data_IF_192110764705
#
_entry.id   IF_192110764705
#
_cell.length_a   1.000
_cell.length_b   1.000
_cell.length_c   1.000
_cell.angle_alpha   90.00
_cell.angle_beta   90.00
_cell.angle_gamma   90.00
#
_symmetry.space_group_name_H-M   'P 1'
#
loop_
_entity.id
_entity.type
_entity.pdbx_description
1 polymer ?
#
# COMPACT_ATOMS: atom_id res chain seq x y z
N UNK A 1 -10.46 -39.56 -30.11
CA UNK A 1 -10.21 -38.40 -30.71
C UNK A 1 -9.49 -37.08 -30.03
N UNK A 2 -8.36 -36.72 -30.40
CA UNK A 2 -7.74 -35.94 -29.38
C UNK A 2 -8.30 -34.55 -29.69
N UNK A 3 -8.75 -33.78 -28.51
CA UNK A 3 -9.30 -32.35 -28.84
C UNK A 3 -8.02 -31.56 -28.71
N UNK A 4 -7.65 -30.56 -29.56
CA UNK A 4 -6.61 -30.01 -29.33
C UNK A 4 -7.01 -29.09 -28.68
N UNK A 5 -5.93 -28.64 -27.74
CA UNK A 5 -5.67 -27.74 -26.85
C UNK A 5 -5.76 -26.08 -27.85
N UNK A 6 -6.79 -25.62 -27.39
CA UNK A 6 -6.82 -24.05 -28.15
C UNK A 6 -5.60 -23.15 -28.26
N UNK A 7 -4.89 -23.10 -29.11
CA UNK A 7 -3.48 -22.60 -28.98
C UNK A 7 -3.94 -20.73 -28.67
N UNK A 8 -4.20 -20.52 -27.83
CA UNK A 8 -3.87 -18.70 -26.88
C UNK A 8 -3.32 -17.74 -28.65
N UNK A 9 -4.41 -16.58 -28.59
CA UNK A 9 -3.80 -15.87 -29.45
C UNK A 9 -2.09 -15.11 -28.41
N UNK A 10 -1.32 -14.84 -28.93
CA UNK A 10 -0.19 -14.31 -28.67
C UNK A 10 -0.07 -12.86 -28.64
N UNK A 11 -1.23 -12.39 -27.45
CA UNK A 11 -1.25 -10.88 -27.78
C UNK A 11 0.28 -10.09 -27.56
N UNK A 12 0.25 -9.38 -28.10
CA UNK A 12 1.85 -8.25 -27.30
C UNK A 12 2.18 -8.57 -25.76
N UNK A 13 2.51 -9.52 -24.90
CA UNK A 13 2.79 -9.47 -23.91
C UNK A 13 4.27 -8.36 -23.87
N UNK A 14 4.57 -7.36 -23.07
CA UNK A 14 5.56 -6.73 -23.02
C UNK A 14 6.79 -8.20 -23.83
N UNK A 15 7.06 -8.19 -24.49
CA UNK A 15 7.86 -9.51 -24.26
C UNK A 15 8.84 -9.40 -22.98
N UNK A 16 9.24 -10.55 -22.23
CA UNK A 16 10.77 -10.30 -20.94
C UNK A 16 11.89 -9.72 -22.18
N UNK A 17 12.05 -8.83 -22.44
CA UNK A 17 13.00 -7.85 -22.01
C UNK A 17 13.88 -8.58 -21.59
N UNK A 18 14.94 -9.35 -21.98
CA UNK A 18 15.86 -10.57 -20.67
C UNK A 18 16.63 -9.32 -20.11
N UNK A 19 16.17 -9.14 -19.15
CA UNK A 19 16.58 -7.95 -18.16
C UNK A 19 17.69 -8.86 -16.69
N UNK A 20 17.78 -10.02 -17.10
CA UNK A 20 18.75 -10.87 -15.90
C UNK A 20 19.81 -10.77 -15.42
N UNK A 21 20.61 -9.61 -16.57
CA UNK A 21 21.90 -9.14 -16.70
C UNK A 21 22.86 -10.26 -15.62
N UNK A 22 23.37 -9.74 -14.68
CA UNK A 22 24.58 -10.35 -13.66
C UNK A 22 23.68 -11.36 -12.40
N UNK A 23 22.15 -11.08 -12.53
CA UNK A 23 21.11 -11.43 -11.61
C UNK A 23 20.25 -12.69 -11.82
N UNK A 24 20.51 -12.83 -12.72
CA UNK A 24 19.51 -14.19 -13.75
C UNK A 24 18.46 -13.88 -14.14
N UNK A 25 17.22 -14.72 -14.12
CA UNK A 25 16.28 -14.19 -15.40
C UNK A 25 15.57 -13.94 -14.04
N UNK A 26 14.95 -12.46 -13.71
CA UNK A 26 14.21 -11.76 -13.36
C UNK A 26 12.67 -12.37 -13.92
N UNK A 27 11.63 -12.11 -12.74
CA UNK A 27 10.48 -12.93 -13.43
C UNK A 27 9.57 -11.57 -13.35
N UNK A 28 8.96 -11.60 -14.21
CA UNK A 28 7.83 -11.05 -14.83
C UNK A 28 6.35 -11.26 -14.22
N UNK A 29 5.25 -10.63 -13.88
CA UNK A 29 4.04 -11.80 -13.77
C UNK A 29 3.61 -11.73 -14.75
N UNK A 30 2.51 -12.94 -14.96
CA UNK A 30 1.47 -12.83 -15.84
C UNK A 30 -0.02 -12.78 -15.11
N UNK A 31 -0.71 -11.94 -15.62
CA UNK A 31 -2.09 -11.24 -15.25
C UNK A 31 -3.03 -11.84 -16.05
N UNK A 32 -3.06 -13.49 -16.76
CA UNK A 32 -4.38 -14.10 -17.13
C UNK A 32 -4.63 -14.88 -16.15
N UNK A 33 -4.24 -14.87 -15.36
CA UNK A 33 -5.75 -15.64 -14.03
C UNK A 33 -6.76 -14.58 -13.41
N UNK A 34 -6.16 -13.15 -14.25
CA UNK A 34 -7.43 -11.94 -13.64
C UNK A 34 -7.75 -12.26 -15.17
N UNK A 35 -7.15 -11.62 -16.51
CA UNK A 35 -8.19 -11.37 -18.05
C UNK A 35 -6.83 -11.72 -18.27
N UNK A 36 -7.11 -12.44 -19.76
CA UNK A 36 -6.14 -12.67 -20.58
C UNK A 36 -5.78 -11.69 -21.82
N UNK A 37 -6.42 -10.26 -21.40
CA UNK A 37 -6.42 -9.30 -22.30
C UNK A 37 -7.00 -7.84 -22.09
N UNK A 38 -6.66 -6.83 -22.76
CA UNK A 38 -7.74 -5.13 -22.42
C UNK A 38 -9.07 -6.02 -23.22
N UNK A 39 -8.86 -6.35 -24.53
CA UNK A 39 -9.60 -6.67 -25.51
C UNK A 39 -10.52 -7.92 -25.67
N UNK A 40 -10.14 -8.64 -24.24
CA UNK A 40 -10.73 -10.34 -23.97
C UNK A 40 -12.38 -9.67 -23.98
N UNK A 41 -13.15 -10.92 -24.01
CA UNK A 41 -14.56 -10.95 -23.99
C UNK A 41 -15.04 -11.00 -22.46
N UNK A 42 -14.10 -11.44 -21.54
CA UNK A 42 -14.83 -11.41 -20.47
C UNK A 42 -14.54 -10.23 -19.67
N UNK A 43 -13.77 -9.38 -19.71
CA UNK A 43 -13.86 -7.97 -19.54
C UNK A 43 -15.23 -7.19 -19.95
N UNK A 44 -15.58 -7.76 -21.45
CA UNK A 44 -16.76 -6.95 -21.73
C UNK A 44 -18.03 -7.53 -20.86
N UNK A 45 -17.84 -8.74 -20.95
CA UNK A 45 -19.06 -9.64 -20.13
C UNK A 45 -19.01 -9.19 -19.09
N UNK A 46 -18.46 -8.46 -17.87
CA UNK A 46 -17.64 -8.30 -16.60
C UNK A 46 -18.35 -6.99 -16.58
N UNK A 47 -17.95 -6.43 -17.31
CA UNK A 47 -18.83 -4.81 -17.29
C UNK A 47 -20.54 -4.46 -17.52
N UNK A 48 -20.78 -5.05 -18.58
CA UNK A 48 -21.93 -5.72 -19.05
C UNK A 48 -22.45 -5.76 -17.77
N UNK A 49 -21.73 -7.54 -16.73
CA UNK A 49 -22.74 -7.79 -16.11
C UNK A 49 -22.71 -6.56 -15.00
N UNK A 50 -21.81 -5.43 -14.43
CA UNK A 50 -21.43 -4.44 -13.56
C UNK A 50 -23.01 -3.82 -13.50
N UNK A 51 -23.22 -3.56 -15.19
CA UNK A 51 -24.20 -2.21 -15.17
C UNK A 51 -25.18 -2.80 -14.67
N UNK A 52 -25.92 -4.06 -15.72
CA UNK A 52 -26.78 -4.81 -15.08
C UNK A 52 -27.27 -4.94 -13.81
N UNK A 53 -26.13 -5.16 -12.57
CA UNK A 53 -26.58 -5.41 -11.67
C UNK A 53 -26.27 -4.38 -11.07
N UNK A 54 -25.53 -3.60 -10.73
CA UNK A 54 -26.05 -2.27 -10.39
C UNK A 54 -26.97 -1.52 -9.94
N UNK A 55 -27.41 -1.63 -11.21
CA UNK A 55 -28.68 -0.97 -11.38
C UNK A 55 -30.07 -1.73 -10.98
N UNK A 56 -29.91 -3.18 -11.09
CA UNK A 56 -30.52 -3.90 -10.74
C UNK A 56 -30.80 -3.80 -8.84
N UNK A 57 -29.57 -4.44 -8.25
CA UNK A 57 -29.21 -3.85 -6.71
C UNK A 57 -29.71 -2.78 -6.45
N UNK A 58 -29.65 -1.72 -6.81
CA UNK A 58 -30.34 -0.48 -6.12
C UNK A 58 -31.92 -0.20 -6.66
N UNK A 59 -32.96 -1.21 -7.76
CA UNK A 59 -34.02 -1.51 -7.86
C UNK A 59 -34.68 -2.49 -7.05
N UNK A 60 -33.45 -3.32 -6.11
CA UNK A 60 -34.51 -3.91 -5.33
C UNK A 60 -34.11 -3.64 -3.65
N UNK A 61 -33.31 -3.17 -3.63
CA UNK A 61 -32.90 -2.45 -2.55
C UNK A 61 -32.97 -1.28 -1.79
N UNK A 62 -32.80 -0.29 -3.01
CA UNK A 62 -32.70 1.65 -2.35
C UNK A 62 -33.75 1.74 -2.31
N UNK A 63 -33.99 2.43 -0.63
CA UNK A 63 -35.20 2.68 -0.14
C UNK A 63 -36.02 1.57 1.26
N UNK A 64 -35.02 0.16 1.33
CA UNK A 64 -35.78 -1.01 1.52
C UNK A 64 -35.31 -1.54 2.54
N UNK A 65 -33.26 -1.20 2.53
CA UNK A 65 -32.55 -2.05 3.57
C UNK A 65 -33.08 -2.49 5.38
N UNK A 66 -34.10 -1.62 5.22
CA UNK A 66 -34.79 -1.52 6.79
C UNK A 66 -35.52 -2.58 7.10
N UNK A 67 -36.10 -2.93 6.06
CA UNK A 67 -37.59 -3.58 5.72
C UNK A 67 -36.88 -5.05 5.59
N UNK A 68 -35.58 -5.45 5.08
CA UNK A 68 -35.34 -7.01 4.95
C UNK A 68 -35.00 -7.53 6.03
N UNK A 69 -35.43 -8.81 6.15
CA UNK A 69 -35.28 -9.72 7.36
C UNK A 69 -33.33 -10.19 7.06
N UNK A 70 -33.38 -10.72 7.85
CA UNK A 70 -31.87 -11.02 8.06
C UNK A 70 -31.27 -12.12 6.81
N UNK A 71 -32.32 -12.76 6.02
CA UNK A 71 -31.64 -13.36 4.64
C UNK A 71 -31.87 -12.62 3.72
N UNK A 72 -32.95 -11.95 3.74
CA UNK A 72 -32.67 -10.76 2.50
C UNK A 72 -31.72 -9.78 3.02
N UNK A 73 -31.58 -9.46 3.85
CA UNK A 73 -29.83 -8.94 4.37
C UNK A 73 -28.78 -9.59 3.84
N UNK A 74 -28.44 -10.58 4.12
CA UNK A 74 -27.59 -11.60 4.13
C UNK A 74 -27.48 -11.72 2.15
N UNK A 75 -28.59 -11.72 1.62
CA UNK A 75 -28.27 -11.90 0.08
C UNK A 75 -27.77 -10.45 -0.25
N UNK A 76 -28.29 -9.85 0.00
CA UNK A 76 -27.95 -8.15 -0.34
C UNK A 76 -26.55 -7.70 0.25
N UNK A 77 -26.07 -8.65 1.07
CA UNK A 77 -24.23 -8.31 1.46
C UNK A 77 -24.19 -9.26 0.39
N UNK A 78 -24.35 -10.29 0.29
CA UNK A 78 -23.64 -11.17 -0.86
C UNK A 78 -23.46 -10.33 -2.49
N UNK A 79 -24.50 -10.08 -3.19
CA UNK A 79 -24.35 -9.13 -4.05
C UNK A 79 -23.92 -8.20 -4.13
N UNK A 80 -23.61 -7.26 -2.58
CA UNK A 80 -22.94 -6.00 -2.63
C UNK A 80 -21.25 -6.38 -2.84
N UNK A 81 -20.69 -7.99 -2.19
CA UNK A 81 -19.82 -8.83 -2.57
C UNK A 81 -19.11 -9.10 -3.67
N UNK A 82 -20.11 -9.46 -4.15
CA UNK A 82 -19.73 -9.53 -5.63
C UNK A 82 -19.71 -8.73 -6.65
N UNK A 83 -20.30 -7.60 -6.75
CA UNK A 83 -19.99 -6.46 -7.05
C UNK A 83 -18.85 -5.85 -6.83
N UNK A 84 -18.27 -5.61 -5.68
CA UNK A 84 -16.51 -6.05 -5.34
C UNK A 84 -16.10 -6.28 -6.12
N UNK A 85 -16.47 -7.71 -5.97
CA UNK A 85 -15.21 -9.08 -6.38
C UNK A 85 -14.97 -8.46 -7.81
N UNK A 86 -16.06 -8.21 -8.66
CA UNK A 86 -16.03 -7.78 -10.24
C UNK A 86 -15.14 -6.73 -10.27
N UNK A 87 -15.69 -5.74 -9.97
CA UNK A 87 -15.35 -4.66 -10.14
C UNK A 87 -13.78 -4.64 -9.53
N UNK A 88 -13.36 -4.97 -8.46
CA UNK A 88 -11.92 -5.22 -8.09
C UNK A 88 -11.08 -6.06 -8.93
N UNK A 89 -11.66 -6.61 -9.75
CA UNK A 89 -10.71 -8.21 -11.09
C UNK A 89 -10.12 -6.79 -11.98
N UNK A 90 -11.47 -5.90 -12.49
CA UNK A 90 -10.90 -5.61 -13.47
C UNK A 90 -10.10 -4.43 -13.32
N UNK A 91 -10.68 -3.58 -12.46
CA UNK A 91 -9.54 -2.54 -11.82
C UNK A 91 -8.00 -3.22 -10.97
N UNK A 92 -7.79 -4.07 -10.45
CA UNK A 92 -6.61 -4.74 -10.36
C UNK A 92 -5.74 -4.88 -11.84
N UNK A 93 -6.08 -5.47 -12.81
CA UNK A 93 -6.18 -6.07 -14.13
C UNK A 93 -5.40 -4.71 -14.54
N UNK A 94 -6.04 -3.63 -14.67
CA UNK A 94 -5.79 -2.45 -15.43
C UNK A 94 -4.81 -1.56 -14.76
N UNK A 95 -5.07 -1.36 -13.24
CA UNK A 95 -3.83 -0.92 -12.52
C UNK A 95 -2.40 -1.85 -12.35
N UNK A 96 -2.21 -2.91 -12.17
CA UNK A 96 -1.34 -3.64 -12.37
C UNK A 96 -0.62 -3.73 -13.84
N UNK A 97 -1.41 -3.72 -14.95
CA UNK A 97 -0.91 -3.17 -15.77
C UNK A 97 -0.10 -1.95 -16.43
N UNK A 98 -1.13 -0.65 -15.57
CA UNK A 98 -0.20 0.51 -15.63
C UNK A 98 1.22 0.59 -14.79
N UNK A 99 1.22 -0.17 -13.51
CA UNK A 99 2.57 0.04 -13.10
C UNK A 99 3.29 -0.68 -13.29
N UNK A 100 3.26 -1.70 -14.48
CA UNK A 100 4.21 -2.55 -15.49
C UNK A 100 4.88 -1.09 -16.43
N UNK A 101 4.22 -0.67 -16.55
CA UNK A 101 4.67 0.90 -17.65
C UNK A 101 3.66 2.01 -17.26
N UNK A 102 4.17 3.18 -16.55
CA UNK A 102 3.06 4.42 -15.90
C UNK A 102 3.51 5.33 -17.18
N UNK A 103 4.37 5.19 -18.07
CA UNK A 103 4.50 6.28 -19.41
C UNK A 103 3.83 5.93 -20.66
N UNK A 104 3.72 4.81 -20.24
CA UNK A 104 2.32 4.40 -21.46
C UNK A 104 0.66 4.53 -21.80
N UNK A 105 1.19 5.44 -22.71
CA UNK A 105 -0.37 6.05 -23.24
C UNK A 105 -1.68 5.33 -23.31
N UNK A 106 -1.47 3.95 -23.82
CA UNK A 106 -2.44 3.08 -23.45
C UNK A 106 -2.50 2.46 -22.25
N UNK A 107 -2.20 1.86 -21.82
CA UNK A 107 -2.13 1.41 -20.49
C UNK A 107 -2.84 2.91 -19.49
N UNK A 108 -2.06 3.75 -19.16
CA UNK A 108 -3.11 5.00 -18.71
C UNK A 108 -4.38 5.01 -19.07
N UNK A 109 -4.56 5.10 -20.43
CA UNK A 109 -6.03 5.55 -21.02
C UNK A 109 -7.12 4.12 -20.59
N UNK A 110 -6.45 2.87 -20.64
CA UNK A 110 -6.74 1.92 -19.99
C UNK A 110 -7.65 1.72 -18.93
N UNK A 111 -6.54 2.09 -18.02
CA UNK A 111 -7.06 2.51 -16.72
C UNK A 111 -7.92 3.84 -16.23
N UNK A 112 -7.91 4.59 -17.01
CA UNK A 112 -8.97 5.82 -17.32
C UNK A 112 -10.26 5.63 -17.05
N UNK A 113 -10.15 4.59 -18.31
CA UNK A 113 -11.41 4.32 -19.15
C UNK A 113 -12.45 2.94 -18.32
N UNK A 114 -11.60 2.49 -17.85
CA UNK A 114 -11.81 0.99 -16.68
C UNK A 114 -12.81 1.80 -15.54
N UNK A 115 -11.96 2.80 -14.63
CA UNK A 115 -12.46 3.63 -13.09
C UNK A 115 -13.75 4.53 -14.02
N UNK A 116 -13.50 5.12 -14.88
CA UNK A 116 -14.35 5.81 -15.17
C UNK A 116 -15.93 4.97 -15.31
N UNK A 117 -16.07 3.53 -15.92
CA UNK A 117 -17.23 3.40 -16.18
C UNK A 117 -17.54 2.21 -14.90
N UNK A 118 -16.65 2.02 -14.11
CA UNK A 118 -17.13 0.98 -12.92
C UNK A 118 -17.31 2.94 -11.76
N UNK A 119 -16.94 3.40 -11.78
CA UNK A 119 -17.06 4.87 -11.11
C UNK A 119 -18.74 5.05 -11.29
N UNK A 120 -19.13 5.38 -13.26
CA UNK A 120 -20.71 5.58 -13.49
C UNK A 120 -21.14 4.37 -12.95
N UNK A 121 -20.87 3.24 -12.90
CA UNK A 121 -21.95 2.09 -12.92
C UNK A 121 -22.46 2.03 -11.22
N UNK A 122 -21.41 2.18 -10.46
CA UNK A 122 -21.21 1.77 -9.41
C UNK A 122 -21.74 3.45 -8.59
N UNK A 123 -22.13 4.00 -9.08
CA UNK A 123 -22.99 5.41 -8.54
C UNK A 123 -24.03 5.07 -8.05
N UNK A 124 -24.98 4.18 -8.33
CA UNK A 124 -26.23 3.34 -8.01
C UNK A 124 -26.05 2.82 -6.63
N UNK A 125 -24.82 2.35 -6.51
CA UNK A 125 -24.90 2.26 -5.16
C UNK A 125 -24.87 2.53 -3.97
N UNK A 126 -24.53 4.01 -4.11
CA UNK A 126 -24.21 4.37 -3.07
C UNK A 126 -24.92 4.76 -1.78
N UNK A 127 -26.45 4.38 -2.08
CA UNK A 127 -27.38 4.37 -0.74
C UNK A 127 -27.19 3.33 0.18
N UNK A 128 -26.14 2.20 -0.50
CA UNK A 128 -25.99 1.28 0.58
C UNK A 128 -25.70 1.41 1.42
N UNK A 129 -24.18 2.26 1.73
CA UNK A 129 -23.82 2.94 3.09
C UNK A 129 -24.74 3.73 3.63
N UNK A 130 -25.28 4.70 3.33
CA UNK A 130 -26.47 5.77 3.58
C UNK A 130 -27.40 5.13 4.50
N UNK A 131 -28.04 3.91 3.97
CA UNK A 131 -29.22 3.34 4.31
C UNK A 131 -28.64 2.22 5.38
N UNK A 132 -27.71 1.84 5.28
CA UNK A 132 -26.77 0.77 6.20
C UNK A 132 -26.69 1.60 7.66
N UNK A 133 -26.85 3.11 7.26
CA UNK A 133 -25.65 3.77 8.70
C UNK A 133 -27.51 4.29 9.19
N UNK A 134 -28.46 4.32 8.62
CA UNK A 134 -29.86 4.64 8.74
C UNK A 134 -30.72 3.81 9.59
N UNK A 135 -30.38 2.32 9.54
CA UNK A 135 -30.60 1.33 10.40
C UNK A 135 -30.62 1.38 11.88
N UNK A 136 -31.73 1.17 12.94
CA UNK A 136 -31.96 1.58 14.08
C UNK A 136 -30.66 0.07 14.31
N UNK A 137 -29.98 0.52 15.82
CA UNK A 137 -29.15 -0.07 16.30
C UNK A 137 -29.53 -1.26 16.84
N UNK A 138 -30.96 -1.51 17.97
CA UNK A 138 -31.44 -2.47 18.09
C UNK A 138 -32.11 -3.58 17.14
N UNK A 139 -32.51 -3.17 15.42
CA UNK A 139 -32.75 -3.47 14.58
C UNK A 139 -31.86 -4.49 13.38
N UNK A 140 -30.65 -3.82 13.78
CA UNK A 140 -29.05 -4.47 13.15
C UNK A 140 -28.91 -5.42 14.03
N UNK A 141 -28.88 -5.26 15.60
CA UNK A 141 -28.71 -6.50 16.37
C UNK A 141 -29.77 -7.33 15.96
N UNK A 142 -31.02 -7.18 16.25
CA UNK A 142 -32.05 -8.45 15.90
C UNK A 142 -31.93 -8.90 14.41
N UNK A 143 -31.22 -8.48 13.56
CA UNK A 143 -31.10 -9.40 12.26
C UNK A 143 -30.00 -9.85 11.98
N UNK A 144 -29.08 -9.38 13.14
CA UNK A 144 -27.42 -10.23 13.55
C UNK A 144 -27.51 -11.20 14.12
N UNK A 145 -28.71 -11.25 15.20
CA UNK A 145 -28.86 -12.34 16.03
C UNK A 145 -29.96 -13.32 15.10
N UNK A 146 -30.12 -12.77 14.42
CA UNK A 146 -31.52 -14.20 13.75
C UNK A 146 -30.53 -15.03 12.91
N UNK A 147 -29.07 -14.76 12.46
CA UNK A 147 -28.65 -15.31 11.39
C UNK A 147 -27.11 -15.16 11.31
N UNK A 148 -26.59 -16.56 11.87
CA UNK A 148 -24.78 -16.70 11.84
C UNK A 148 -24.27 -16.48 11.02
N UNK A 149 -25.05 -16.40 9.57
CA UNK A 149 -24.31 -16.23 8.77
C UNK A 149 -24.21 -15.01 8.45
N UNK A 150 -24.97 -13.98 8.55
CA UNK A 150 -25.29 -12.42 8.50
C UNK A 150 -24.42 -11.74 9.68
N UNK A 151 -24.02 -12.30 11.04
CA UNK A 151 -23.28 -11.93 12.39
C UNK A 151 -22.33 -12.22 11.55
N UNK A 152 -21.79 -13.13 10.88
CA UNK A 152 -19.93 -13.02 10.06
C UNK A 152 -19.95 -11.75 9.87
N UNK A 153 -20.70 -10.68 9.19
CA UNK A 153 -20.52 -9.70 8.15
C UNK A 153 -20.32 -8.77 9.51
N UNK A 154 -20.77 -8.51 10.59
CA UNK A 154 -20.64 -7.52 11.91
C UNK A 154 -19.51 -6.48 11.64
N UNK A 155 -18.06 -7.28 11.92
CA UNK A 155 -16.87 -6.04 11.16
C UNK A 155 -17.20 -5.22 10.19
N UNK A 156 -17.67 -5.81 9.61
CA UNK A 156 -17.57 -4.89 7.78
C UNK A 156 -18.92 -3.69 8.67
N UNK A 157 -19.97 -4.20 9.33
CA UNK A 157 -20.75 -3.46 9.24
C UNK A 157 -20.47 -2.32 10.66
N UNK A 158 -19.96 -2.96 11.55
CA UNK A 158 -19.47 -2.19 12.77
C UNK A 158 -19.06 -0.96 11.87
N UNK A 159 -17.68 -1.28 11.30
CA UNK A 159 -16.80 -0.48 10.88
C UNK A 159 -17.51 0.74 9.52
N UNK A 160 -18.33 0.68 8.66
CA UNK A 160 -19.11 1.27 7.90
C UNK A 160 -19.79 2.46 8.76
N UNK A 161 -20.26 1.84 9.96
CA UNK A 161 -21.35 2.74 11.06
C UNK A 161 -20.43 3.28 11.65
N UNK A 162 -19.44 3.65 11.77
CA UNK A 162 -18.11 3.94 12.89
C UNK A 162 -18.71 5.33 12.66
N UNK A 163 -18.77 6.11 11.97
CA UNK A 163 -18.60 7.43 11.94
C UNK A 163 -20.44 8.04 12.33
N UNK A 164 -21.27 6.98 12.40
CA UNK A 164 -22.83 7.47 12.38
C UNK A 164 -23.16 8.28 13.56
N UNK A 165 -22.42 7.82 14.61
CA UNK A 165 -22.55 9.10 15.82
C UNK A 165 -21.48 10.39 15.62
N UNK A 166 -21.62 10.92 14.66
CA UNK A 166 -21.01 12.20 13.93
C UNK A 166 -21.36 12.57 12.74
N UNK A 167 -21.94 12.39 12.02
CA UNK A 167 -22.57 12.09 10.76
C UNK A 167 -23.67 13.36 10.57
N UNK A 168 -23.53 14.08 9.82
CA UNK A 168 -24.41 15.92 9.43
C UNK A 168 -25.33 15.21 8.82
N UNK A 169 -26.53 16.08 8.55
CA UNK A 169 -27.03 16.29 7.80
C UNK A 169 -27.27 15.78 6.69
N UNK A 170 -28.03 14.77 6.06
CA UNK A 170 -28.09 14.52 4.20
C UNK A 170 -27.22 15.52 3.84
N UNK A 171 -28.30 16.97 4.13
CA UNK A 171 -28.12 17.81 2.84
C UNK A 171 -26.67 18.13 3.19
N UNK A 172 -25.93 18.43 4.36
CA UNK A 172 -24.47 18.65 4.53
C UNK A 172 -23.56 17.80 4.24
N UNK A 173 -23.68 16.69 3.98
CA UNK A 173 -22.66 15.45 3.67
C UNK A 173 -22.77 15.48 2.22
N UNK A 174 -23.73 15.63 1.42
CA UNK A 174 -23.64 16.01 0.58
C UNK A 174 -22.89 16.69 -0.18
N UNK A 175 -22.99 18.18 0.41
CA UNK A 175 -22.51 19.40 0.59
C UNK A 175 -21.13 19.35 0.71
N UNK A 176 -20.85 18.94 1.47
CA UNK A 176 -19.21 18.34 1.92
C UNK A 176 -18.47 17.59 0.92
N UNK A 177 -19.37 16.44 0.63
CA UNK A 177 -18.59 15.68 -0.91
C UNK A 177 -18.20 16.85 -1.54
N UNK A 178 -19.42 17.04 -2.15
CA UNK A 178 -19.35 18.40 -3.67
C UNK A 178 -18.16 19.29 -3.28
N UNK A 179 -17.79 19.87 -2.08
CA UNK A 179 -17.17 20.92 -1.78
C UNK A 179 -15.28 19.99 -1.84
N UNK A 180 -15.28 18.96 -1.21
CA UNK A 180 -13.90 18.48 -1.17
C UNK A 180 -13.53 18.28 -2.53
N UNK A 181 -14.09 18.51 -3.59
CA UNK A 181 -13.21 18.77 -4.92
C UNK A 181 -12.61 20.04 -4.97
N UNK A 182 -12.91 20.68 -4.21
CA UNK A 182 -12.65 22.35 -4.47
C UNK A 182 -11.64 22.72 -3.16
N UNK A 183 -11.63 21.55 -1.89
CA UNK A 183 -11.37 22.35 -0.96
C UNK A 183 -10.38 21.15 -0.52
N UNK A 184 -9.77 20.17 0.20
CA UNK A 184 -8.65 19.44 0.32
C UNK A 184 -8.03 18.80 -0.76
N UNK A 185 -8.88 18.18 -1.98
CA UNK A 185 -8.42 18.03 -3.12
C UNK A 185 -7.58 18.85 -3.62
N UNK A 186 -7.87 20.01 -3.73
CA UNK A 186 -7.24 20.87 -4.48
C UNK A 186 -5.86 21.73 -4.04
N UNK A 187 -6.02 21.49 -3.02
CA UNK A 187 -5.11 21.92 -2.10
C UNK A 187 -4.22 20.75 -1.88
N UNK A 188 -3.99 19.64 -1.78
CA UNK A 188 -3.18 18.58 -1.89
C UNK A 188 -2.62 18.64 -3.58
N UNK A 189 -3.59 18.27 -4.28
CA UNK A 189 -3.10 18.59 -5.73
C UNK A 189 -2.87 19.90 -6.45
N UNK A 190 -2.59 20.98 -5.41
CA UNK A 190 -1.14 22.08 -5.83
C UNK A 190 -0.10 21.80 -4.78
N UNK A 191 -0.43 20.79 -4.07
CA UNK A 191 1.12 20.80 -3.42
C UNK A 191 1.88 19.63 -4.14
N UNK A 192 1.16 18.87 -4.49
CA UNK A 192 1.72 17.54 -5.78
C UNK A 192 2.41 18.22 -6.80
N UNK A 193 1.44 19.23 -7.51
CA UNK A 193 1.88 19.73 -8.68
C UNK A 193 2.67 20.59 -8.42
N UNK A 194 3.07 21.10 -7.64
CA UNK A 194 3.69 22.02 -7.56
C UNK A 194 5.43 22.07 -6.72
N UNK A 195 5.35 20.76 -6.17
CA UNK A 195 6.74 20.43 -5.50
C UNK A 195 7.19 18.68 -6.54
N UNK A 196 6.51 18.38 -7.32
CA UNK A 196 6.85 17.99 -8.85
C UNK A 196 7.77 18.88 -9.55
N UNK A 197 7.40 20.07 -9.93
CA UNK A 197 7.57 21.08 -10.59
C UNK A 197 9.19 22.08 -10.07
N UNK A 198 9.57 21.34 -9.13
CA UNK A 198 10.49 22.15 -8.69
C UNK A 198 11.95 21.43 -9.52
N UNK A 199 12.79 22.34 -9.47
CA UNK A 199 14.12 21.93 -10.23
C UNK A 199 15.13 22.28 -8.56
N UNK A 200 16.44 21.35 -8.61
CA UNK A 200 17.19 21.67 -7.17
C UNK A 200 18.65 21.56 -7.93
N UNK A 201 19.24 22.86 -8.13
CA UNK A 201 20.63 23.06 -8.22
C UNK A 201 21.37 22.48 -7.38
N UNK A 202 22.44 21.12 -7.77
CA UNK A 202 23.73 20.70 -6.91
C UNK A 202 24.78 20.44 -7.53
N UNK A 203 25.85 21.20 -7.00
CA UNK A 203 27.04 21.51 -7.59
C UNK A 203 26.98 22.22 -9.87
N UNK A 204 26.10 22.91 -9.64
CA UNK A 204 25.69 22.95 -11.41
C UNK A 204 25.07 22.59 -11.44
N UNK A 205 24.48 21.39 -11.52
CA UNK A 205 23.83 20.77 -12.29
C UNK A 205 22.02 20.73 -11.40
N UNK A 206 20.99 21.10 -12.14
CA UNK A 206 19.42 21.09 -12.56
C UNK A 206 18.82 19.32 -12.17
N UNK A 207 18.85 18.80 -11.18
CA UNK A 207 17.85 17.56 -10.71
C UNK A 207 16.92 18.13 -9.72
N UNK A 208 15.61 16.48 -10.46
CA UNK A 208 14.23 16.78 -9.64
C UNK A 208 14.62 16.52 -8.28
N UNK A 209 13.55 16.58 -7.56
CA UNK A 209 13.53 16.11 -6.24
C UNK A 209 13.85 14.46 -5.49
N UNK A 210 13.75 13.79 -6.43
CA UNK A 210 13.81 12.47 -6.00
C UNK A 210 15.20 12.19 -6.32
N UNK A 211 16.00 12.50 -6.79
CA UNK A 211 17.47 12.59 -7.67
C UNK A 211 18.67 12.89 -6.65
N UNK A 212 17.94 14.28 -6.51
CA UNK A 212 18.42 15.02 -4.71
C UNK A 212 18.10 15.01 -3.56
N UNK A 213 17.34 13.97 -3.03
CA UNK A 213 16.94 12.97 -2.24
C UNK A 213 18.05 11.76 -2.00
N UNK A 214 17.90 11.22 -3.17
CA UNK A 214 19.08 10.11 -3.75
C UNK A 214 20.64 10.57 -3.21
N UNK A 215 20.83 11.62 -2.97
CA UNK A 215 22.36 11.84 -3.03
C UNK A 215 22.30 11.94 -1.15
N UNK A 216 21.26 11.88 -0.25
CA UNK A 216 21.67 12.18 0.53
C UNK A 216 21.75 10.26 1.83
N UNK A 217 22.15 9.27 0.53
CA UNK A 217 22.73 8.25 0.52
C UNK A 217 24.18 8.06 0.14
N UNK A 218 24.35 8.84 -0.54
CA UNK A 218 26.34 8.73 -1.56
C UNK A 218 27.18 8.78 -0.16
N UNK A 219 27.78 7.68 -0.83
CA UNK A 219 29.32 7.41 -0.08
C UNK A 219 29.78 8.90 0.29
N UNK A 220 30.17 9.93 -0.49
CA UNK A 220 30.86 11.29 -0.66
C UNK A 220 29.72 12.01 0.50
N UNK A 221 30.62 12.77 1.42
CA UNK A 221 29.88 13.34 2.90
C UNK A 221 29.46 14.74 1.55
N UNK A 222 30.44 15.15 0.77
CA UNK A 222 29.98 16.39 0.14
C UNK A 222 28.94 16.42 -0.81
N UNK A 223 28.74 15.54 -1.92
CA UNK A 223 27.57 15.43 -2.43
C UNK A 223 26.42 15.49 -1.18
N UNK A 224 26.20 14.53 -0.01
CA UNK A 224 25.26 14.70 0.71
C UNK A 224 25.12 16.01 1.23
N UNK A 225 25.81 16.93 1.57
CA UNK A 225 25.88 18.13 1.88
C UNK A 225 24.98 19.02 1.02
N UNK A 226 25.49 18.83 -0.17
CA UNK A 226 25.28 20.11 -1.08
C UNK A 226 23.79 19.47 -1.62
N UNK A 227 23.16 17.62 -1.47
CA UNK A 227 21.62 17.86 -1.91
C UNK A 227 21.35 18.62 -0.66
N UNK A 228 21.54 18.45 0.17
CA UNK A 228 20.88 18.70 1.58
C UNK A 228 20.28 19.88 1.55
N UNK A 229 21.59 20.89 1.41
CA UNK A 229 21.55 22.47 1.34
C UNK A 229 20.72 22.82 0.13
N UNK A 230 20.30 21.93 -0.99
CA UNK A 230 19.78 22.54 -1.85
C UNK A 230 18.52 21.98 -1.64
N UNK A 231 17.99 21.21 -0.94
CA UNK A 231 16.44 20.99 -0.88
C UNK A 231 16.13 22.03 0.52
N UNK A 232 16.95 22.34 1.75
CA UNK A 232 17.01 23.44 2.38
C UNK A 232 16.27 24.47 1.95
N UNK A 233 17.25 25.39 0.88
CA UNK A 233 17.17 26.38 -0.08
C UNK A 233 16.05 26.61 -1.00
N UNK A 234 15.48 25.42 -1.52
CA UNK A 234 14.21 25.44 -2.24
C UNK A 234 12.95 25.41 -1.30
N UNK A 235 12.68 24.41 -0.47
CA UNK A 235 11.52 24.42 0.22
C UNK A 235 11.97 25.62 0.81
N UNK A 236 12.99 26.12 1.17
CA UNK A 236 12.81 27.95 2.17
C UNK A 236 12.38 28.69 1.31
N UNK A 237 12.40 28.97 0.15
CA UNK A 237 12.12 29.51 -0.63
C UNK A 237 10.56 29.37 -0.85
N UNK A 238 9.97 28.29 -0.29
CA UNK A 238 8.69 27.84 -0.72
C UNK A 238 7.89 27.86 0.27
N UNK A 239 8.49 28.33 1.40
CA UNK A 239 8.00 27.81 3.08
C UNK A 239 6.28 28.93 2.76
N UNK A 240 6.36 30.19 2.38
CA UNK A 240 4.86 30.61 2.56
C UNK A 240 3.65 29.85 1.93
N UNK A 241 4.32 29.04 0.30
CA UNK A 241 3.35 28.56 -0.06
C UNK A 241 2.54 27.53 0.72
N UNK A 242 3.93 26.64 1.17
CA UNK A 242 3.39 25.54 2.12
C UNK A 242 2.92 25.82 3.49
N UNK A 243 2.94 26.96 4.28
CA UNK A 243 2.23 26.90 5.09
C UNK A 243 1.22 27.51 4.77
N UNK A 244 0.90 28.46 3.80
CA UNK A 244 -0.53 28.46 3.20
C UNK A 244 -1.64 27.06 3.25
N UNK A 245 -0.83 25.98 2.10
CA UNK A 245 -1.56 24.69 2.18
C UNK A 245 -1.52 23.88 3.52
N UNK A 246 -0.98 24.22 4.33
CA UNK A 246 -1.05 23.20 5.29
C UNK A 246 -1.83 24.20 6.58
N UNK A 247 -1.70 25.06 6.59
CA UNK A 247 -2.85 25.90 7.59
C UNK A 247 -4.08 25.91 6.68
N UNK A 248 -4.43 25.75 5.54
CA UNK A 248 -5.73 25.80 4.62
C UNK A 248 -6.61 24.36 5.15
N UNK A 249 -5.99 23.47 4.97
CA UNK A 249 -5.80 22.31 5.16
C UNK A 249 -6.11 21.65 6.51
N UNK A 250 -5.62 22.07 7.12
CA UNK A 250 -5.60 22.31 9.19
C UNK A 250 -7.06 22.91 9.68
N UNK A 251 -7.56 24.20 8.84
CA UNK A 251 -8.26 24.71 8.89
C UNK A 251 -10.01 24.14 8.66
N UNK A 252 -9.79 23.90 7.55
CA UNK A 252 -10.52 23.09 6.89
C UNK A 252 -11.27 21.34 7.50
N UNK A 253 -10.36 20.76 7.84
CA UNK A 253 -10.20 19.82 9.25
C UNK A 253 -10.64 20.59 10.35
N UNK A 254 -10.63 21.75 10.86
CA UNK A 254 -10.84 21.94 12.25
C UNK A 254 -12.09 22.14 11.76
N UNK A 255 -12.70 22.70 10.86
CA UNK A 255 -13.97 23.14 10.88
C UNK A 255 -14.85 22.18 10.89
N UNK A 256 -14.84 21.07 9.98
CA UNK A 256 -15.61 19.54 9.68
C UNK A 256 -15.36 19.19 11.20
N UNK A 257 -14.10 18.78 11.54
CA UNK A 257 -14.18 18.22 13.06
C UNK A 257 -15.11 19.14 14.31
N UNK A 258 -15.29 20.11 14.26
CA UNK A 258 -16.03 20.83 15.23
C UNK A 258 -17.65 21.00 14.72
N UNK A 259 -18.11 20.48 13.48
CA UNK A 259 -19.02 20.68 12.59
C UNK A 259 -19.90 19.10 13.20
N UNK A 260 -18.92 18.15 12.90
CA UNK A 260 -19.30 17.03 13.02
C UNK A 260 -19.05 16.18 15.20
N UNK A 261 -18.53 17.41 15.85
CA UNK A 261 -18.53 16.89 17.29
C UNK A 261 -17.21 16.24 17.80
N UNK A 262 -16.71 15.95 16.39
CA UNK A 262 -15.62 15.06 16.85
C UNK A 262 -14.32 15.33 18.38
N UNK A 263 -14.11 14.59 19.00
CA UNK A 263 -13.39 14.74 20.19
C UNK A 263 -12.26 15.33 20.53
N UNK A 264 -11.43 15.21 19.25
CA UNK A 264 -10.20 15.30 19.28
C UNK A 264 -10.02 15.61 17.73
N UNK A 265 -8.92 16.54 16.81
CA UNK A 265 -8.34 16.09 15.33
C UNK A 265 -8.01 14.39 15.21
N UNK A 266 -7.74 13.87 15.54
CA UNK A 266 -7.11 12.32 15.45
C UNK A 266 -8.32 11.18 15.15
N UNK A 267 -10.04 11.71 16.12
CA UNK A 267 -10.63 10.57 16.17
C UNK A 267 -11.07 9.93 14.87
N UNK A 268 -11.25 10.78 13.58
CA UNK A 268 -11.83 10.10 12.43
C UNK A 268 -10.62 8.82 11.97
N UNK A 269 -9.71 9.30 12.61
CA UNK A 269 -8.28 8.88 11.90
C UNK A 269 -8.50 7.13 12.86
N UNK A 270 -8.88 7.27 14.36
CA UNK A 270 -8.76 6.48 15.02
C UNK A 270 -10.35 5.45 15.23
N UNK A 271 -11.17 5.90 14.34
CA UNK A 271 -12.24 5.31 13.64
C UNK A 271 -12.20 4.36 13.08
N UNK A 272 -11.45 5.58 11.83
CA UNK A 272 -11.18 4.84 9.99
C UNK A 272 -10.19 3.43 10.69
N UNK A 273 -9.30 3.33 11.19
CA UNK A 273 -8.20 2.37 11.79
C UNK A 273 -8.63 1.42 12.89
N UNK A 274 -9.89 1.20 13.16
CA UNK A 274 -10.69 0.58 14.69
C UNK A 274 -9.26 0.70 15.46
N UNK A 275 -9.35 1.47 15.75
CA UNK A 275 -7.66 1.70 17.09
C UNK A 275 -8.27 3.09 18.25
N UNK A 276 -8.23 2.32 19.46
CA UNK A 276 -8.61 3.06 20.90
C UNK A 276 -7.86 4.39 20.64
N UNK A 277 -7.66 5.41 21.02
CA UNK A 277 -6.92 6.50 21.22
C UNK A 277 -6.12 6.77 22.10
N UNK A 278 -6.22 5.42 23.24
CA UNK A 278 -4.93 5.22 23.95
C UNK A 278 -4.16 4.09 23.68
N UNK A 279 -4.28 3.49 22.35
CA UNK A 279 -3.35 2.29 22.32
C UNK A 279 -2.40 3.55 21.59
N UNK A 280 -2.58 4.37 20.58
CA UNK A 280 -2.08 5.42 19.28
C UNK A 280 -1.01 6.19 20.99
N UNK A 281 -1.95 6.60 22.16
CA UNK A 281 -1.03 7.31 23.01
C UNK A 281 0.21 6.44 23.92
N UNK A 282 0.17 5.08 23.86
CA UNK A 282 0.76 4.40 24.27
C UNK A 282 1.87 4.00 23.29
N UNK A 283 1.66 3.85 22.26
CA UNK A 283 2.96 3.72 21.24
C UNK A 283 3.36 5.12 21.26
N UNK A 284 3.36 6.23 21.32
CA UNK A 284 3.58 7.55 21.52
C UNK A 284 4.98 8.00 22.42
N UNK A 285 4.04 7.24 23.38
CA UNK A 285 4.49 7.63 25.35
C UNK A 285 6.19 6.88 25.40
N UNK A 286 5.72 5.57 25.15
CA UNK A 286 6.65 4.14 25.30
C UNK A 286 7.91 4.42 24.05
N UNK A 287 8.02 4.97 22.92
CA UNK A 287 8.63 5.37 21.69
C UNK A 287 9.76 6.76 21.52
N UNK A 288 8.85 7.92 22.57
CA UNK A 288 9.43 8.74 22.81
C UNK A 288 10.52 8.81 24.11
N UNK A 289 10.07 7.94 25.17
CA UNK A 289 10.84 7.46 26.99
C UNK A 289 12.03 6.83 25.71
N UNK A 290 11.83 5.87 25.01
CA UNK A 290 13.19 5.25 24.78
C UNK A 290 14.25 5.81 23.88
N UNK A 291 13.79 7.17 23.52
CA UNK A 291 14.52 8.23 22.17
C UNK A 291 16.08 7.84 22.86
N UNK A 292 16.65 8.13 24.50
CA UNK A 292 17.97 8.11 24.70
C UNK A 292 18.73 6.94 24.11
N UNK A 293 17.81 5.78 24.75
CA UNK A 293 18.23 4.08 24.79
C UNK A 293 18.39 4.05 23.06
N UNK A 294 17.76 4.25 22.31
CA UNK A 294 17.75 3.80 20.96
C UNK A 294 17.85 4.58 19.97
N UNK A 295 17.23 6.04 19.37
CA UNK A 295 18.01 6.83 18.24
C UNK A 295 19.16 7.65 18.28
N UNK A 296 19.23 8.05 19.71
CA UNK A 296 20.26 9.00 20.24
C UNK A 296 21.56 8.36 20.49
N UNK A 297 21.40 6.82 20.97
CA UNK A 297 22.68 6.13 21.54
C UNK A 297 23.03 5.52 19.81
N UNK A 298 22.22 5.05 18.54
CA UNK A 298 22.65 4.88 17.72
C UNK A 298 23.41 5.68 17.17
N UNK A 299 22.80 7.24 16.82
CA UNK A 299 23.54 8.05 15.95
C UNK A 299 24.93 8.55 17.01
N UNK A 300 25.01 8.43 18.14
CA UNK A 300 26.38 8.75 18.49
C UNK A 300 27.24 7.68 18.43
N UNK A 301 26.88 6.11 18.20
CA UNK A 301 27.51 5.35 17.60
C UNK A 301 27.94 5.24 16.24
N UNK A 302 27.34 5.75 15.12
CA UNK A 302 27.25 6.09 14.13
C UNK A 302 28.03 6.86 14.15
N UNK A 303 28.38 8.36 14.56
CA UNK A 303 28.91 9.23 14.47
C UNK A 303 30.47 9.19 14.95
N UNK A 304 30.94 7.95 15.85
CA UNK A 304 32.35 7.50 16.00
C UNK A 304 32.19 6.48 14.71
N UNK A 305 31.62 6.23 14.31
CA UNK A 305 32.08 4.86 12.97
C UNK A 305 32.33 5.56 11.48
N UNK A 306 31.51 6.58 11.60
CA UNK A 306 32.04 7.80 10.79
C UNK A 306 33.22 8.84 10.58
N UNK A 307 33.71 8.67 12.18
CA UNK A 307 35.26 9.51 12.08
C UNK A 307 34.56 10.97 12.64
N UNK A 308 32.98 11.24 13.30
CA UNK A 308 32.62 12.34 13.04
C UNK A 308 32.60 12.55 14.51
N UNK A 309 32.32 13.72 15.35
CA UNK A 309 32.42 14.72 16.40
C UNK A 309 31.23 14.41 16.74
N UNK A 310 30.27 14.71 15.42
CA UNK A 310 28.55 14.65 15.16
C UNK A 310 27.81 15.00 14.23
N UNK A 311 26.75 14.28 14.22
CA UNK A 311 25.89 14.04 12.87
C UNK A 311 25.44 15.21 11.93
N UNK A 312 25.53 15.73 11.09
CA UNK A 312 24.70 16.55 10.44
C UNK A 312 23.36 15.99 9.54
N UNK A 313 22.78 16.15 9.60
CA UNK A 313 21.05 16.32 9.18
C UNK A 313 21.71 15.27 7.47
N UNK A 314 22.46 15.59 7.31
CA UNK A 314 23.13 14.70 5.82
C UNK A 314 24.18 13.21 6.04
N UNK A 315 24.15 13.10 7.51
CA UNK A 315 25.06 12.35 7.73
C UNK A 315 23.82 11.06 8.31
N UNK A 316 22.67 11.34 8.07
CA UNK A 316 21.60 10.32 9.16
C UNK A 316 21.51 8.93 8.37
N UNK A 317 21.64 9.33 6.76
CA UNK A 317 21.53 7.85 6.39
C UNK A 317 22.53 7.66 5.43
N UNK A 318 24.13 8.25 5.87
CA UNK A 318 25.43 7.76 4.64
C UNK A 318 25.55 6.35 5.57
N UNK A 319 25.69 5.90 4.49
CA UNK A 319 26.31 4.29 4.48
C UNK A 319 27.33 3.96 5.39
N UNK A 320 27.16 3.06 5.57
CA UNK A 320 28.83 2.77 6.69
C UNK A 320 30.04 2.22 5.41
N UNK A 321 31.25 2.62 5.75
CA UNK A 321 32.48 2.63 5.37
C UNK A 321 32.95 1.08 4.96
N UNK A 322 32.09 -0.25 5.30
CA UNK A 322 32.72 -1.48 5.25
C UNK A 322 31.44 -2.13 4.56
N UNK A 323 30.19 -1.36 3.82
CA UNK A 323 28.98 -2.36 3.42
C UNK A 323 30.06 -3.05 2.19
N UNK A 324 29.93 -4.42 2.23
CA UNK A 324 30.41 -5.15 0.81
C UNK A 324 29.24 -5.12 0.34
N UNK A 325 29.29 -4.75 -1.25
CA UNK A 325 28.30 -4.81 -2.37
C UNK A 325 28.05 -6.17 -3.15
N UNK A 326 28.27 -7.43 -2.77
CA UNK A 326 28.40 -8.44 -3.55
C UNK A 326 26.84 -8.84 -4.16
N UNK A 327 26.54 -8.83 -5.07
CA UNK A 327 24.78 -8.54 -5.79
C UNK A 327 24.49 -10.24 -5.32
N UNK A 328 23.76 -10.02 -4.82
CA UNK A 328 22.37 -11.19 -4.82
C UNK A 328 21.83 -11.92 -5.74
N UNK A 329 22.10 -12.66 -6.90
CA UNK A 329 21.16 -13.36 -7.45
C UNK A 329 19.69 -13.73 -7.40
N UNK A 330 19.36 -13.77 -8.26
CA UNK A 330 17.49 -14.12 -7.82
C UNK A 330 17.00 -15.61 -7.71
N UNK A 331 18.02 -16.42 -7.89
CA UNK A 331 18.15 -18.00 -7.49
C UNK A 331 18.81 -17.66 -5.48
N UNK A 332 19.65 -17.46 -5.52
CA UNK A 332 20.04 -16.98 -4.14
C UNK A 332 19.06 -16.42 -3.49
N UNK A 333 18.57 -15.83 -3.70
CA UNK A 333 17.45 -14.47 -3.23
C UNK A 333 15.97 -15.35 -2.87
N UNK A 334 15.60 -16.15 -3.45
CA UNK A 334 14.56 -17.22 -3.56
C UNK A 334 14.83 -17.88 -2.75
N UNK A 335 16.20 -18.91 -2.67
CA UNK A 335 16.66 -19.72 -1.41
C UNK A 335 16.62 -19.18 -0.07
N UNK A 336 17.25 -17.91 -0.28
CA UNK A 336 17.04 -17.31 1.30
C UNK A 336 15.74 -17.01 1.95
N UNK A 337 14.75 -16.81 0.88
CA UNK A 337 13.64 -16.31 1.55
C UNK A 337 13.00 -17.57 1.94
N UNK A 338 12.67 -18.45 1.41
CA UNK A 338 12.15 -19.64 1.13
C UNK A 338 12.86 -20.77 2.49
N UNK A 339 13.81 -20.61 2.26
CA UNK A 339 14.34 -21.00 3.69
C UNK A 339 14.27 -20.43 5.05
N UNK A 340 14.07 -19.66 5.03
CA UNK A 340 14.06 -18.54 5.93
C UNK A 340 12.30 -18.89 6.71
N UNK A 341 11.59 -18.88 5.28
CA UNK A 341 10.00 -19.12 5.76
C UNK A 341 9.71 -20.34 6.43
N UNK A 342 10.28 -21.67 5.81
CA UNK A 342 10.22 -23.05 5.85
C UNK A 342 11.17 -23.36 7.22
N UNK A 343 11.90 -22.52 7.66
CA UNK A 343 12.88 -23.07 9.39
C UNK A 343 11.81 -22.33 10.14
N UNK A 344 10.81 -21.41 9.53
CA UNK A 344 9.71 -20.85 10.53
C UNK A 344 8.50 -22.58 10.77
N UNK A 345 8.26 -22.26 9.75
CA UNK A 345 7.11 -23.10 9.39
C UNK A 345 6.93 -23.34 7.78
N UNK A 346 7.25 -24.93 7.28
CA UNK A 346 7.28 -25.57 6.10
C UNK A 346 6.20 -25.20 5.21
N UNK A 347 4.79 -24.89 6.27
CA UNK A 347 3.22 -24.20 5.34
C UNK A 347 3.41 -22.79 4.79
N UNK A 348 4.47 -22.01 5.23
CA UNK A 348 4.24 -20.64 5.10
C UNK A 348 5.61 -20.80 4.02
N UNK A 349 6.44 -21.70 3.63
CA UNK A 349 7.34 -22.23 2.70
C UNK A 349 6.54 -22.14 1.48
N UNK A 350 5.75 -23.68 1.95
CA UNK A 350 4.63 -23.88 0.35
C UNK A 350 3.79 -22.96 0.29
N UNK A 351 2.76 -22.32 0.98
CA UNK A 351 2.36 -20.59 0.31
C UNK A 351 2.81 -19.19 -0.39
N UNK A 352 4.41 -19.28 -0.09
CA UNK A 352 5.37 -18.53 -0.75
C UNK A 352 6.01 -18.93 -1.94
N UNK A 353 6.00 -20.42 -2.00
CA UNK A 353 6.59 -20.91 -3.29
C UNK A 353 6.01 -20.74 -4.56
N UNK A 354 4.67 -20.86 -4.67
CA UNK A 354 3.93 -20.10 -5.74
C UNK A 354 4.61 -18.85 -6.66
N UNK A 355 4.51 -17.86 -5.24
CA UNK A 355 5.11 -16.61 -6.31
C UNK A 355 6.21 -16.73 -6.97
N UNK A 356 6.94 -17.88 -6.76
CA UNK A 356 8.69 -17.32 -7.72
C UNK A 356 7.65 -18.25 -9.00
N UNK A 357 6.96 -19.68 -8.89
CA UNK A 357 6.93 -20.51 -10.07
C UNK A 357 5.84 -20.50 -11.17
N UNK A 358 4.71 -19.32 -10.61
CA UNK A 358 3.17 -19.21 -11.34
C UNK A 358 3.14 -17.73 -11.61
N UNK A 359 4.71 -17.21 -11.94
CA UNK A 359 4.51 -15.32 -12.25
C UNK A 359 3.82 -14.88 -11.78
N UNK A 360 3.87 -14.64 -10.11
CA UNK A 360 3.32 -13.73 -9.33
C UNK A 360 3.96 -12.37 -8.73
N UNK A 361 5.15 -12.56 -9.37
CA UNK A 361 5.97 -11.56 -8.98
C UNK A 361 6.29 -10.99 -10.45
N UNK A 362 6.83 -9.60 -10.52
CA UNK A 362 7.37 -8.70 -11.47
C UNK A 362 8.26 -7.93 -10.80
N UNK A 363 9.56 -8.82 -10.84
CA UNK A 363 10.95 -8.02 -10.19
C UNK A 363 11.73 -6.91 -11.02
N UNK A 364 12.19 -7.23 -12.18
CA UNK A 364 12.88 -6.14 -13.22
C UNK A 364 12.54 -4.58 -13.38
N UNK A 365 13.63 -4.21 -12.96
CA UNK A 365 13.82 -2.81 -13.11
C UNK A 365 13.52 -1.90 -14.76
N UNK A 366 12.35 -1.51 -14.98
CA UNK A 366 12.36 -1.18 -16.25
C UNK A 366 11.85 0.15 -16.03
N UNK A 367 12.34 0.68 -17.48
CA UNK A 367 12.21 2.65 -17.96
C UNK A 367 10.02 2.11 -18.00
N UNK A 368 10.03 3.26 -17.32
CA UNK A 368 8.42 3.73 -16.91
C UNK A 368 7.56 3.00 -15.86
N UNK A 369 8.75 1.63 -15.13
CA UNK A 369 7.74 0.75 -14.53
C UNK A 369 7.80 1.86 -13.31
N UNK A 370 6.75 1.38 -12.61
CA UNK A 370 6.68 2.30 -10.76
C UNK A 370 7.38 2.11 -10.05
N UNK A 371 7.60 2.99 -9.46
CA UNK A 371 8.69 2.49 -8.60
C UNK A 371 8.23 1.86 -7.19
N UNK A 372 9.13 1.66 -6.06
CA UNK A 372 9.05 0.98 -5.12
C UNK A 372 9.00 -0.56 -5.04
N UNK A 373 8.13 -0.87 -4.25
CA UNK A 373 7.77 -2.16 -4.30
C UNK A 373 6.59 -2.18 -3.42
N UNK A 374 5.42 -3.49 -3.70
CA UNK A 374 4.31 -3.79 -2.46
C UNK A 374 3.64 -4.98 -3.21
N UNK A 375 2.86 -5.49 -2.43
CA UNK A 375 2.01 -6.90 -2.49
C UNK A 375 0.86 -6.63 -2.78
N UNK A 376 0.04 -6.89 -4.16
CA UNK A 376 -1.47 -6.38 -4.22
C UNK A 376 -2.65 -7.13 -4.32
N UNK A 377 -3.36 -7.16 -3.35
CA UNK A 377 -4.69 -8.20 -2.38
C UNK A 377 -4.98 -8.71 -3.86
N UNK A 378 -5.47 -7.92 -4.98
CA UNK A 378 -6.09 -7.97 -5.62
C UNK A 378 -7.57 -8.62 -5.58
N UNK A 379 -8.39 -9.73 -5.57
CA UNK A 379 -9.67 -10.22 -5.53
C UNK A 379 -9.27 -11.86 -4.86
N UNK A 380 -10.33 -11.90 -4.01
CA UNK A 380 -10.63 -13.26 -3.11
C UNK A 380 -10.11 -14.61 -3.95
N UNK A 381 -10.71 -14.27 -5.34
CA UNK A 381 -10.25 -16.24 -5.71
C UNK A 381 -9.69 -16.07 -6.84
N UNK A 382 -8.83 -14.82 -6.72
CA UNK A 382 -7.43 -14.88 -7.30
C UNK A 382 -6.30 -14.51 -6.30
N UNK A 383 -4.74 -14.95 -6.81
CA UNK A 383 -3.65 -15.10 -6.14
C UNK A 383 -3.39 -13.74 -6.06
N UNK A 384 -2.86 -13.04 -5.05
CA UNK A 384 -2.05 -11.68 -4.80
C UNK A 384 -0.68 -11.92 -5.85
N UNK A 385 -0.37 -10.56 -6.11
CA UNK A 385 0.37 -10.12 -7.25
C UNK A 385 1.83 -9.31 -6.30
N UNK A 386 3.25 -9.65 -6.57
CA UNK A 386 4.33 -8.56 -5.66
C UNK A 386 5.14 -8.21 -7.38
N UNK A 387 5.30 -6.50 -6.82
CA UNK A 387 6.30 -6.20 -7.43
C UNK A 387 7.17 -5.91 -6.81
N UNK A 388 8.24 -6.03 -7.78
CA UNK A 388 9.96 -4.97 -7.17
C UNK A 388 10.39 -4.59 -7.91
N UNK A 389 11.46 -3.24 -7.74
CA UNK A 389 12.46 -3.06 -8.74
C UNK A 389 13.89 -3.51 -7.98
N UNK A 390 14.15 -4.88 -8.57
CA UNK A 390 15.09 -5.43 -7.67
C UNK A 390 16.50 -5.40 -8.39
N UNK A 391 17.79 -4.81 -7.71
CA UNK A 391 18.68 -4.62 -7.99
C UNK A 391 19.59 -5.41 -7.35
N UNK A 392 19.70 -6.56 -6.95
CA UNK A 392 20.19 -7.47 -6.39
C UNK A 392 21.08 -7.12 -4.57
N UNK A 393 21.06 -6.26 -4.18
CA UNK A 393 21.03 -5.94 -2.98
C UNK A 393 20.52 -6.78 -1.60
N UNK A 394 20.91 -6.25 -0.67
CA UNK A 394 20.59 -7.58 0.65
C UNK A 394 19.64 -6.92 0.75
N UNK A 395 19.26 -5.78 0.82
CA UNK A 395 17.81 -4.82 0.91
C UNK A 395 16.64 -5.22 0.02
N UNK A 396 17.32 -5.26 -1.24
CA UNK A 396 15.69 -5.95 -2.05
C UNK A 396 15.38 -7.32 -1.77
N UNK A 397 16.21 -8.11 -1.26
CA UNK A 397 16.07 -9.59 -0.24
C UNK A 397 15.58 -9.15 0.85
N UNK A 398 15.38 -8.21 0.90
CA UNK A 398 14.55 -8.00 2.66
C UNK A 398 13.02 -7.37 1.94
N UNK A 399 13.02 -6.85 1.23
CA UNK A 399 11.87 -5.96 0.27
C UNK A 399 11.02 -7.22 0.03
N UNK A 400 11.39 -8.10 -1.05
CA UNK A 400 11.23 -9.30 -1.00
C UNK A 400 10.48 -9.65 -0.39
N UNK A 401 11.40 -10.21 0.95
CA UNK A 401 11.00 -11.10 1.76
C UNK A 401 9.66 -10.04 2.77
N UNK A 402 9.61 -8.80 2.74
CA UNK A 402 8.48 -8.16 3.19
C UNK A 402 7.49 -8.31 2.37
N UNK A 403 7.31 -8.17 1.18
CA UNK A 403 5.99 -8.20 0.08
C UNK A 403 5.50 -10.08 0.24
N UNK A 404 6.06 -10.80 0.30
CA UNK A 404 5.86 -12.08 0.25
C UNK A 404 5.53 -12.52 1.55
N UNK A 405 5.65 -11.43 2.66
CA UNK A 405 4.69 -11.66 3.68
C UNK A 405 3.69 -11.40 3.99
N UNK A 406 3.14 -10.25 3.28
CA UNK A 406 1.81 -9.89 2.73
C UNK A 406 1.28 -10.78 1.41
N UNK A 407 2.12 -11.28 0.70
CA UNK A 407 1.45 -11.91 -0.11
C UNK A 407 0.55 -13.52 0.85
N UNK A 408 1.99 -13.63 1.67
CA UNK A 408 1.27 -14.88 2.38
C UNK A 408 0.03 -14.63 3.24
N UNK A 409 0.27 -13.34 3.92
CA UNK A 409 -1.53 -12.79 4.43
C UNK A 409 -2.48 -13.00 3.70
N UNK A 410 -2.47 -12.41 2.36
CA UNK A 410 -3.35 -12.26 1.65
C UNK A 410 -3.68 -13.41 1.11
N UNK A 411 -2.91 -14.62 0.59
CA UNK A 411 -3.75 -15.56 0.25
C UNK A 411 -4.47 -16.72 1.56
N UNK A 412 -3.99 -16.41 2.79
CA UNK A 412 -4.41 -16.85 3.94
C UNK A 412 -5.92 -15.81 4.19
N UNK A 413 -6.04 -14.83 3.88
CA UNK A 413 -7.08 -13.92 4.32
C UNK A 413 -8.17 -13.91 3.20
N UNK A 414 -7.86 -14.42 2.07
CA UNK A 414 -8.70 -14.79 0.81
C UNK A 414 -10.04 -15.65 1.55
N UNK A 415 -10.07 -16.34 2.32
CA UNK A 415 -10.82 -17.42 2.27
C UNK A 415 -12.07 -16.60 2.95
N UNK A 416 -11.61 -15.73 3.41
CA UNK A 416 -12.75 -14.66 4.65
C UNK A 416 -13.37 -14.31 3.01
N UNK A 417 -13.40 -13.99 2.18
CA UNK A 417 -14.33 -13.38 1.50
C UNK A 417 -14.43 -12.11 0.89
N UNK A 418 -14.35 -10.85 0.47
CA UNK A 418 -14.27 -10.21 -0.46
C UNK A 418 -14.40 -8.69 0.98
N UNK A 419 -15.29 -8.76 1.65
CA UNK A 419 -15.33 -7.79 2.82
C UNK A 419 -14.59 -7.84 3.86
N UNK A 420 -14.25 -9.02 4.17
CA UNK A 420 -13.88 -9.50 5.18
C UNK A 420 -12.38 -10.27 5.36
N UNK A 421 -11.51 -10.03 4.01
CA UNK A 421 -10.05 -10.64 3.83
C UNK A 421 -9.77 -9.33 4.23
N UNK A 422 -9.65 -7.87 3.58
CA UNK A 422 -9.08 -6.76 4.02
C UNK A 422 -8.05 -6.49 5.27
N UNK A 423 -7.32 -6.29 5.19
CA UNK A 423 -6.17 -6.01 6.24
C UNK A 423 -6.41 -4.86 6.58
N UNK A 424 -6.40 -4.54 7.79
CA UNK A 424 -6.82 -2.60 8.39
C UNK A 424 -5.19 -1.92 8.21
N UNK A 425 -5.13 -1.12 8.33
CA UNK A 425 -4.06 -0.43 8.04
C UNK A 425 -3.27 -0.42 9.64
N UNK A 426 -3.69 -0.86 10.74
CA UNK A 426 -2.95 -0.93 12.15
C UNK A 426 -2.66 -2.41 12.07
N UNK A 427 -3.05 -3.61 11.53
CA UNK A 427 -2.39 -4.72 10.98
C UNK A 427 -1.51 -5.09 10.16
N UNK A 428 -1.56 -4.07 8.51
CA UNK A 428 -1.20 -4.23 7.54
C UNK A 428 0.29 -4.73 7.31
N UNK A 429 1.24 -4.46 7.95
CA UNK A 429 2.09 -4.50 8.08
C UNK A 429 3.16 -5.58 8.93
N UNK A 430 2.16 -6.29 10.23
CA UNK A 430 2.70 -7.26 10.83
C UNK A 430 3.47 -8.55 9.85
N UNK A 431 2.38 -8.86 8.90
CA UNK A 431 2.91 -10.19 8.04
C UNK A 431 4.44 -9.65 7.35
N UNK A 432 4.17 -9.02 7.12
CA UNK A 432 5.71 -8.37 5.79
C UNK A 432 6.79 -8.03 6.80
N UNK A 433 6.40 -7.49 8.05
CA UNK A 433 7.73 -6.99 8.90
C UNK A 433 7.95 -8.70 9.82
N UNK A 434 6.75 -9.39 9.63
CA UNK A 434 7.39 -11.09 10.19
C UNK A 434 8.31 -11.53 9.86
N UNK A 435 7.83 -11.64 8.19
CA UNK A 435 8.16 -12.67 7.15
C UNK A 435 9.84 -11.80 6.55
N UNK A 436 10.09 -10.19 6.41
CA UNK A 436 11.18 -9.72 7.08
C UNK A 436 12.07 -9.50 8.43
N UNK A 437 11.72 -10.10 9.10
CA UNK A 437 12.25 -10.53 10.43
C UNK A 437 13.04 -11.93 10.58
N UNK A 438 11.95 -12.59 9.86
CA UNK A 438 12.94 -14.35 9.58
C UNK A 438 13.63 -14.18 8.73
N UNK A 439 13.66 -13.78 7.36
CA UNK A 439 14.76 -13.58 6.75
C UNK A 439 16.29 -12.53 7.09
N UNK A 440 15.73 -11.54 7.67
CA UNK A 440 16.95 -10.94 8.27
C UNK A 440 17.82 -11.74 9.38
N UNK A 441 16.90 -12.46 9.89
CA UNK A 441 17.80 -13.25 11.01
C UNK A 441 18.43 -14.66 10.58
N UNK A 442 18.01 -14.94 9.62
CA UNK A 442 18.52 -15.93 8.47
C UNK A 442 19.79 -15.20 7.89
N UNK A 443 19.68 -14.15 7.25
CA UNK A 443 20.95 -13.21 6.76
C UNK A 443 22.05 -13.31 7.91
N UNK A 444 21.53 -12.66 8.92
CA UNK A 444 22.43 -12.27 10.23
C UNK A 444 23.17 -13.63 10.74
N UNK A 445 22.56 -14.64 10.73
CA UNK A 445 23.23 -16.27 11.03
C UNK A 445 24.14 -16.66 9.88
N UNK A 446 23.82 -16.57 9.06
CA UNK A 446 25.15 -16.78 7.59
C UNK A 446 26.30 -15.69 7.56
N UNK A 447 25.97 -14.64 7.70
CA UNK A 447 26.92 -13.65 7.75
C UNK A 447 28.20 -14.12 7.68
N UNK A 448 29.19 -13.71 6.72
CA UNK A 448 30.50 -14.45 6.74
C UNK A 448 31.88 -13.94 7.44
N UNK A 449 31.25 -12.54 8.13
CA UNK A 449 32.02 -12.15 9.18
C UNK A 449 31.13 -11.06 10.20
N UNK A 450 32.35 -10.25 11.07
CA UNK A 450 31.87 -9.07 11.31
C UNK A 450 31.32 -7.87 11.08
N UNK A 451 31.92 -7.99 10.51
CA UNK A 451 31.96 -6.38 9.69
C UNK A 451 30.90 -6.55 8.79
N UNK A 452 30.11 -8.14 7.97
CA UNK A 452 28.86 -8.13 7.46
C UNK A 452 27.88 -7.99 8.26
N UNK A 453 27.97 -8.94 9.21
CA UNK A 453 27.31 -8.93 10.38
C UNK A 453 26.98 -7.25 10.97
N UNK A 454 27.74 -6.94 11.35
CA UNK A 454 27.61 -5.29 11.73
C UNK A 454 26.40 -4.66 11.03
N UNK A 455 27.16 -4.68 9.38
CA UNK A 455 26.35 -3.68 8.39
C UNK A 455 24.85 -3.92 8.63
N UNK A 456 24.74 -5.51 8.36
CA UNK A 456 22.87 -5.59 8.12
C UNK A 456 22.48 -4.94 9.52
N UNK A 457 23.26 -5.49 11.40
CA UNK A 457 22.50 -4.44 12.46
C UNK A 457 22.57 -3.30 12.17
N UNK A 458 23.30 -2.97 11.70
CA UNK A 458 23.27 -0.84 11.61
C UNK A 458 21.99 -0.91 10.46
N UNK A 459 21.83 -1.29 9.27
CA UNK A 459 21.16 -0.83 7.90
C UNK A 459 19.35 -1.49 9.32
N UNK A 460 19.20 -2.61 9.99
CA UNK A 460 18.12 -3.09 10.49
C UNK A 460 18.10 -1.71 11.09
N UNK A 461 18.80 -1.19 12.20
CA UNK A 461 18.26 -0.47 13.13
C UNK A 461 18.28 1.51 12.41
N UNK A 462 18.67 1.32 11.60
CA UNK A 462 18.49 2.52 10.66
C UNK A 462 16.84 2.77 10.10
N UNK A 463 16.38 1.58 9.47
CA UNK A 463 15.67 0.97 9.06
C UNK A 463 14.42 1.50 10.19
N UNK A 464 14.43 0.52 11.53
CA UNK A 464 13.48 0.50 12.67
C UNK A 464 13.33 2.30 12.99
N UNK A 465 14.50 2.87 13.17
CA UNK A 465 14.50 4.56 13.51
C UNK A 465 13.67 4.96 12.39
N UNK A 466 13.90 4.80 11.43
CA UNK A 466 13.28 5.57 10.30
C UNK A 466 11.55 4.94 10.11
N UNK A 467 11.26 3.89 10.52
CA UNK A 467 9.75 3.61 10.77
C UNK A 467 9.01 3.36 11.97
N UNK A 468 9.87 3.65 13.12
CA UNK A 468 9.23 4.07 14.30
C UNK A 468 9.46 5.34 14.99
N UNK A 469 10.65 5.89 15.25
CA UNK A 469 11.24 7.06 15.70
C UNK A 469 10.63 8.08 14.95
N UNK A 470 10.91 7.72 13.83
CA UNK A 470 10.71 9.31 12.75
C UNK A 470 9.58 9.13 12.62
N UNK A 471 8.63 8.34 12.50
CA UNK A 471 7.11 8.56 12.50
C UNK A 471 6.43 9.30 13.58
N UNK A 472 6.70 8.57 14.82
CA UNK A 472 6.27 9.34 16.11
C UNK A 472 7.21 10.81 16.26
N UNK A 473 7.68 11.18 15.37
CA UNK A 473 8.39 12.72 15.25
C UNK A 473 7.41 13.43 14.73
N UNK A 474 6.89 12.62 13.79
CA UNK A 474 5.89 13.31 12.80
C UNK A 474 4.44 13.21 13.17
N UNK A 475 4.27 12.41 14.19
CA UNK A 475 2.72 12.27 15.16
C UNK A 475 3.11 13.36 16.16
#
# INVERSE_FOLDING_TARGET
>A
MFIPTPTIPDFPRDKAEAGGGIFGDLPEWNLDDLYAGEDCAEITRDLGWLGDECAAFAADYEGRLAELDASGMLDCIHRYEKIQGIAGRIMSYAGLRYYQNTSDAGRAKFLADMQGQITDMSSALVFFSLEMNRIGDAELEAKLAASGDLARYRPVLDRMRAMKPYQLSDEMEKFLHDQSVVGATAWNRLFDEHTASLEFMVDGEAMNLESTLNLLTDTDRARREAGARAVAAVFGDNLPLYARITNTLAKEKEIEDRWRKLPSPQASRHLANDVEPEVVAALRDAVVAAYPKLSHRYYALKAKWLGLDKLQIWDRNAPLPAASQAPVDWVRARAIVLDAYGAFDPEMARLAEPFFDKGWIDAATKPGKAPGAFAHPTVTDVHPYVMLNYLGKPRDVMTLAHELGHGVHQVLAAGQGELLSSTPLTLAETASVFGEMLTFRKLLAEAPDQAARKTLLAGKVEDMINTVVRQIAFY
#
